data_IF_981134140698
#
_entry.id   IF_981134140698
#
_cell.length_a   1.000
_cell.length_b   1.000
_cell.length_c   1.000
_cell.angle_alpha   90.00
_cell.angle_beta   90.00
_cell.angle_gamma   90.00
#
_symmetry.space_group_name_H-M   'P 1'
#
loop_
_entity.id
_entity.type
_entity.pdbx_description
1 polymer ?
#
# COMPACT_ATOMS: atom_id res chain seq x y z
N UNK A 1 4.61 1.61 -13.52
CA UNK A 1 4.86 1.71 -11.90
C UNK A 1 5.43 3.27 -11.89
N UNK A 2 5.95 3.34 -12.33
CA UNK A 2 6.16 5.16 -12.31
C UNK A 2 4.85 5.90 -11.63
N UNK A 3 4.08 5.78 -13.27
CA UNK A 3 2.92 6.74 -13.39
C UNK A 3 1.89 6.53 -12.13
N UNK A 4 1.82 5.00 -11.90
CA UNK A 4 0.89 4.72 -10.87
C UNK A 4 1.68 5.28 -9.43
N UNK A 5 2.92 4.84 -8.47
CA UNK A 5 3.61 5.40 -8.10
C UNK A 5 3.21 7.07 -7.87
N UNK A 6 3.50 7.92 -8.69
CA UNK A 6 2.79 9.39 -8.82
C UNK A 6 1.73 9.79 -8.85
N UNK A 7 0.48 8.99 -8.72
CA UNK A 7 -1.03 9.22 -8.50
C UNK A 7 -1.33 8.46 -7.24
N UNK A 8 -0.60 7.74 -7.05
CA UNK A 8 -0.28 7.72 -5.27
C UNK A 8 0.22 8.65 -4.28
N UNK A 9 1.77 9.37 -4.36
CA UNK A 9 2.06 10.17 -4.23
C UNK A 9 0.97 11.48 -3.67
N UNK A 10 0.68 11.66 -5.33
CA UNK A 10 -0.23 13.05 -5.30
C UNK A 10 -1.27 12.74 -4.25
N UNK A 11 -1.82 11.57 -4.25
CA UNK A 11 -3.48 11.25 -3.20
C UNK A 11 -2.75 11.58 -1.97
N UNK A 12 -2.02 10.54 -1.49
CA UNK A 12 -1.33 10.49 -0.55
C UNK A 12 -0.92 12.25 0.42
N UNK A 13 -0.10 13.04 -1.03
CA UNK A 13 -0.01 14.14 -0.07
C UNK A 13 -1.69 15.16 0.51
N UNK A 14 -2.80 15.10 -0.54
CA UNK A 14 -4.06 15.91 -0.76
C UNK A 14 -4.53 14.77 0.68
N UNK A 15 -4.40 14.18 0.85
CA UNK A 15 -5.28 13.47 2.49
C UNK A 15 -4.78 13.76 3.56
N UNK A 16 -2.81 13.51 3.21
CA UNK A 16 -1.59 14.40 4.15
C UNK A 16 -2.67 15.99 4.74
N UNK A 17 -2.85 16.62 4.28
CA UNK A 17 -3.08 17.76 4.31
C UNK A 17 -4.54 17.49 5.07
N UNK A 18 -5.55 17.36 4.88
CA UNK A 18 -6.90 16.75 5.43
C UNK A 18 -6.48 16.43 7.12
N UNK A 19 -5.31 15.78 7.30
CA UNK A 19 -4.70 15.64 8.42
C UNK A 19 -3.40 16.36 9.12
N UNK A 20 -3.28 17.58 8.59
CA UNK A 20 -2.06 18.34 8.85
C UNK A 20 -1.97 18.84 10.40
N UNK A 21 -3.04 18.55 11.36
CA UNK A 21 -3.18 18.28 12.67
C UNK A 21 -1.88 17.28 13.29
N UNK A 22 -1.91 16.43 12.86
CA UNK A 22 -0.89 14.64 13.10
C UNK A 22 0.32 15.25 12.62
N UNK A 23 0.19 16.59 12.20
CA UNK A 23 2.39 16.74 11.67
C UNK A 23 2.85 15.61 10.53
N UNK A 24 2.14 14.80 9.38
CA UNK A 24 2.81 14.23 8.58
C UNK A 24 3.81 14.86 7.89
N UNK A 25 5.20 13.45 7.87
CA UNK A 25 6.01 13.84 7.01
C UNK A 25 6.27 13.64 5.64
N UNK A 26 5.54 14.95 5.30
CA UNK A 26 4.87 15.13 3.39
C UNK A 26 6.18 14.96 2.70
N UNK A 27 7.58 15.07 2.81
CA UNK A 27 8.82 14.42 2.07
C UNK A 27 8.52 13.12 2.06
N UNK A 28 8.72 12.55 3.25
CA UNK A 28 8.69 11.03 3.39
C UNK A 28 7.68 10.12 2.40
N UNK A 29 6.12 10.60 2.67
CA UNK A 29 5.12 10.28 2.09
C UNK A 29 5.37 10.38 0.66
N UNK A 30 5.85 11.80 0.16
CA UNK A 30 6.01 11.47 -1.25
C UNK A 30 6.81 10.38 -1.80
N UNK A 31 8.08 10.36 -0.76
CA UNK A 31 9.25 9.53 -1.63
C UNK A 31 8.97 7.74 -1.28
N UNK A 32 8.47 7.36 -0.17
CA UNK A 32 7.97 6.55 0.47
C UNK A 32 6.80 5.84 -1.08
N UNK A 33 5.84 6.60 -1.25
CA UNK A 33 4.91 6.66 -2.34
C UNK A 33 5.58 6.42 -3.68
N UNK A 34 6.76 7.03 -4.21
CA UNK A 34 7.21 6.30 -5.18
C UNK A 34 8.06 4.98 -5.11
N UNK A 35 8.16 4.49 -3.90
CA UNK A 35 9.06 3.57 -3.89
C UNK A 35 8.21 1.89 -3.52
N UNK A 36 6.91 2.31 -2.62
CA UNK A 36 6.32 1.39 -2.06
C UNK A 36 6.11 -0.02 -2.99
N UNK A 37 6.48 0.02 -4.24
CA UNK A 37 6.01 -0.97 -5.02
C UNK A 37 7.32 -2.02 -5.44
N UNK A 38 8.52 -1.25 -4.94
CA UNK A 38 10.09 -1.53 -5.15
C UNK A 38 9.91 -2.99 -5.59
N UNK A 39 9.85 -4.31 -4.76
CA UNK A 39 9.95 -5.30 -4.51
C UNK A 39 9.53 -6.32 -5.58
N UNK A 40 8.48 -5.17 -6.36
CA UNK A 40 7.76 -6.33 -8.05
C UNK A 40 8.68 -6.32 -8.76
N UNK A 41 10.35 -5.71 -8.74
CA UNK A 41 11.09 -6.49 -9.35
C UNK A 41 11.06 -8.05 -9.41
N UNK A 42 11.40 -8.43 -8.06
CA UNK A 42 10.96 -10.16 -7.86
C UNK A 42 9.97 -11.03 -7.96
N UNK A 43 9.12 -10.44 -8.36
CA UNK A 43 7.77 -10.72 -8.72
C UNK A 43 7.33 -11.37 -10.31
N UNK A 44 6.61 -12.11 -10.17
CA UNK A 44 6.02 -12.95 -11.74
C UNK A 44 4.71 -11.85 -11.82
N UNK A 45 4.39 -11.29 -12.68
CA UNK A 45 3.52 -10.47 -12.88
C UNK A 45 3.89 -9.67 -14.80
N UNK A 46 4.06 -10.65 -15.24
CA UNK A 46 4.51 -10.44 -16.88
C UNK A 46 3.32 -9.19 -17.72
N UNK A 47 2.44 -9.17 -17.11
CA UNK A 47 1.40 -7.89 -17.74
C UNK A 47 1.64 -6.79 -17.27
N UNK A 48 2.63 -6.64 -15.97
CA UNK A 48 3.45 -5.33 -15.91
C UNK A 48 4.57 -5.52 -16.07
N UNK A 49 5.35 -6.23 -17.36
CA UNK A 49 6.82 -6.24 -17.14
C UNK A 49 7.82 -6.40 -16.23
N UNK A 50 7.58 -7.52 -14.98
CA UNK A 50 7.84 -8.24 -14.37
C UNK A 50 8.09 -9.52 -14.38
N UNK A 51 9.41 -9.93 -14.63
CA UNK A 51 9.39 -11.54 -14.79
C UNK A 51 10.00 -12.43 -13.63
N UNK A 52 10.02 -11.59 -12.55
CA UNK A 52 10.88 -12.59 -11.23
C UNK A 52 9.83 -14.00 -11.27
N UNK A 53 10.62 -14.48 -10.05
CA UNK A 53 10.15 -15.55 -9.81
C UNK A 53 8.78 -15.96 -8.45
N UNK A 54 8.74 -14.87 -7.98
CA UNK A 54 7.92 -15.00 -6.47
C UNK A 54 6.59 -14.79 -6.87
N UNK A 55 5.67 -15.03 -5.83
CA UNK A 55 4.18 -14.79 -6.57
C UNK A 55 3.78 -12.86 -5.98
N UNK A 56 3.14 -12.43 -6.77
CA UNK A 56 2.66 -10.93 -6.95
C UNK A 56 2.94 -10.66 -5.51
N UNK A 57 2.12 -11.43 -4.54
CA UNK A 57 1.89 -10.80 -2.84
C UNK A 57 3.21 -10.23 -2.39
N UNK A 58 4.52 -11.08 -3.01
CA UNK A 58 5.49 -11.09 -2.23
C UNK A 58 6.50 -9.75 -2.31
N UNK A 59 5.82 -8.91 -3.25
CA UNK A 59 6.67 -7.51 -3.27
C UNK A 59 6.52 -6.83 -2.29
N UNK A 60 5.64 -6.55 -1.46
CA UNK A 60 5.56 -6.19 -0.21
C UNK A 60 6.96 -6.29 0.40
N UNK A 61 7.19 -7.55 1.06
CA UNK A 61 7.98 -7.88 1.87
C UNK A 61 9.82 -8.39 0.99
N UNK A 62 9.78 -8.17 0.15
CA UNK A 62 10.97 -8.11 -1.26
C UNK A 62 11.40 -6.74 -1.13
N UNK A 63 10.13 -5.73 -0.52
CA UNK A 63 10.80 -4.42 -0.98
C UNK A 63 11.74 -3.84 0.29
N UNK A 64 11.23 -3.93 1.61
CA UNK A 64 11.83 -4.32 2.84
C UNK A 64 12.65 -4.95 2.56
N UNK A 65 13.29 -6.03 2.28
CA UNK A 65 14.51 -6.64 2.06
C UNK A 65 15.28 -6.21 1.13
N UNK A 66 14.47 -5.18 -0.12
CA UNK A 66 15.82 -4.32 -0.92
C UNK A 66 16.17 -3.32 -0.16
N UNK A 67 15.31 -2.08 0.60
CA UNK A 67 15.35 -1.53 1.13
C UNK A 67 16.50 -1.20 2.47
N UNK A 68 16.22 -2.23 3.29
CA UNK A 68 16.64 -1.98 4.65
C UNK A 68 18.39 -2.04 4.68
N UNK A 69 18.57 -3.10 4.30
CA UNK A 69 20.17 -3.23 3.59
C UNK A 69 20.88 -2.02 3.25
N UNK A 70 19.87 -0.80 2.42
CA UNK A 70 20.42 0.67 2.33
C UNK A 70 20.41 1.40 3.05
N UNK A 71 20.02 0.86 4.05
CA UNK A 71 19.48 1.93 5.19
C UNK A 71 18.05 2.75 4.95
N UNK A 72 17.60 2.69 4.25
CA UNK A 72 16.07 3.46 4.04
C UNK A 72 14.47 2.29 4.75
N UNK A 73 15.25 2.55 6.23
CA UNK A 73 14.65 1.59 7.01
C UNK A 73 12.75 1.95 7.09
N UNK A 74 12.80 3.01 6.98
CA UNK A 74 11.46 3.83 7.50
C UNK A 74 10.53 3.46 5.91
N UNK A 75 10.74 3.64 4.72
CA UNK A 75 10.20 3.30 3.74
C UNK A 75 10.55 1.74 3.50
N UNK A 76 11.01 1.12 3.66
CA UNK A 76 10.89 -0.54 3.74
C UNK A 76 10.03 -0.92 4.45
N UNK A 77 9.38 -0.46 5.61
CA UNK A 77 8.25 -0.38 6.81
C UNK A 77 7.11 -0.47 5.62
N UNK A 78 6.87 0.78 4.83
CA UNK A 78 5.56 1.17 3.48
C UNK A 78 5.53 -0.28 2.89
N UNK A 79 6.68 -0.35 2.20
CA UNK A 79 6.78 -1.14 1.34
C UNK A 79 6.13 -2.87 1.69
N UNK A 80 6.43 -3.38 2.97
CA UNK A 80 6.22 -4.13 3.46
C UNK A 80 4.61 -4.33 3.80
N UNK A 81 4.31 -3.12 4.38
CA UNK A 81 2.61 -2.85 4.94
C UNK A 81 2.10 -2.24 4.01
N UNK A 82 1.91 -1.95 2.87
CA UNK A 82 0.97 -0.99 2.32
C UNK A 82 -0.07 -2.22 1.39
N UNK A 83 0.79 -3.97 1.55
CA UNK A 83 -0.48 -4.96 0.66
C UNK A 83 -1.54 -4.74 1.24
N UNK A 84 -2.73 -5.33 0.61
CA UNK A 84 -4.04 -4.93 1.02
C UNK A 84 -4.33 -3.72 1.49
N UNK A 85 -4.62 -3.81 2.93
CA UNK A 85 -5.02 -2.45 3.56
C UNK A 85 -4.13 -2.91 4.71
N UNK A 86 -2.72 -3.62 4.73
CA UNK A 86 -1.79 -4.34 5.83
C UNK A 86 -2.45 -5.62 6.03
N UNK A 87 -1.45 -6.32 6.46
CA UNK A 87 -1.73 -7.65 6.67
C UNK A 87 -1.43 -8.02 8.45
N UNK A 88 -2.57 -8.48 8.95
CA UNK A 88 -1.87 -9.14 10.54
C UNK A 88 -1.44 -10.71 10.51
N UNK A 89 -1.02 -10.64 11.46
CA UNK A 89 -0.49 -12.65 11.57
C UNK A 89 -1.67 -13.59 11.31
N UNK A 90 -2.88 -12.86 11.42
CA UNK A 90 -4.06 -14.21 11.72
C UNK A 90 -4.34 -13.83 10.30
N UNK A 91 -4.33 -12.70 9.58
CA UNK A 91 -4.81 -12.45 8.07
C UNK A 91 -3.77 -13.97 7.42
N UNK A 92 -2.59 -13.69 7.30
CA UNK A 92 -1.63 -14.45 7.07
C UNK A 92 -1.43 -15.79 7.03
N UNK A 93 -2.45 -16.07 8.48
CA UNK A 93 -2.34 -17.74 8.43
C UNK A 93 -3.70 -18.49 7.94
N UNK A 94 -4.55 -17.34 8.15
CA UNK A 94 -6.20 -17.67 7.96
C UNK A 94 -6.19 -17.18 5.98
N UNK A 95 -5.05 -17.35 5.59
CA UNK A 95 -5.41 -17.25 3.95
C UNK A 95 -4.29 -17.83 3.55
N UNK A 96 -3.63 -18.61 4.32
CA UNK A 96 -2.34 -19.53 3.64
C UNK A 96 -0.95 -18.92 3.23
N UNK A 97 -0.96 -17.16 3.17
CA UNK A 97 -0.33 -16.39 2.46
C UNK A 97 1.11 -16.82 2.65
N UNK A 98 1.71 -17.11 1.30
CA UNK A 98 3.23 -16.97 1.16
C UNK A 98 4.50 -16.05 1.39
N UNK A 99 3.68 -15.37 2.85
CA UNK A 99 4.46 -13.97 3.63
C UNK A 99 5.33 -14.84 4.74
N UNK A 100 6.16 -13.86 5.39
CA UNK A 100 6.87 -14.04 6.24
C UNK A 100 6.01 -13.96 7.65
N UNK A 101 5.85 -14.86 8.70
CA UNK A 101 4.57 -14.59 9.49
C UNK A 101 5.30 -13.47 10.34
N UNK A 102 4.63 -12.15 10.58
CA UNK A 102 4.85 -11.31 11.52
C UNK A 102 3.80 -10.29 11.13
N UNK A 103 3.80 -9.30 11.75
CA UNK A 103 2.67 -8.39 11.49
C UNK A 103 3.12 -7.15 10.48
N UNK A 104 2.36 -7.05 9.62
CA UNK A 104 2.47 -6.05 8.30
C UNK A 104 1.46 -4.97 8.43
N UNK A 105 0.61 -4.71 9.28
CA UNK A 105 -0.15 -3.55 9.61
C UNK A 105 0.70 -2.07 9.30
N UNK A 106 0.03 -1.50 8.56
CA UNK A 106 0.66 0.05 8.97
C UNK A 106 0.33 0.66 10.10
N UNK A 107 1.51 1.23 10.70
CA UNK A 107 1.37 1.73 11.78
C UNK A 107 1.68 3.15 12.00
N UNK A 108 2.37 3.66 11.26
CA UNK A 108 2.51 5.36 11.42
C UNK A 108 1.72 5.87 10.49
N UNK A 109 1.57 7.05 10.64
CA UNK A 109 -0.25 8.15 10.06
C UNK A 109 0.73 8.34 8.70
N UNK A 110 1.61 8.19 8.13
CA UNK A 110 2.47 8.04 6.54
C UNK A 110 2.10 6.73 5.96
N UNK A 111 2.24 5.48 6.92
CA UNK A 111 2.41 4.43 6.29
C UNK A 111 0.72 4.09 5.77
N UNK A 112 -0.60 4.68 7.16
CA UNK A 112 -1.99 4.69 6.74
C UNK A 112 -2.45 5.41 5.45
N UNK A 113 -1.74 6.87 5.26
CA UNK A 113 -1.88 7.48 3.97
C UNK A 113 -1.26 6.84 2.89
N UNK A 114 -0.30 6.00 2.99
CA UNK A 114 0.12 5.45 1.91
C UNK A 114 -0.40 4.51 1.37
N UNK A 115 -1.39 3.61 2.55
CA UNK A 115 -1.58 2.40 2.14
C UNK A 115 -2.83 2.83 1.95
N UNK A 116 -3.76 3.65 2.76
CA UNK A 116 -5.33 3.86 2.04
C UNK A 116 -5.22 4.52 0.61
N UNK A 117 -3.81 5.72 0.31
CA UNK A 117 -3.89 5.95 -0.99
C UNK A 117 -4.10 5.03 -2.13
N UNK A 118 -3.07 3.88 -1.99
CA UNK A 118 -2.85 2.92 -2.96
C UNK A 118 -3.85 2.60 -3.42
N UNK A 119 -4.83 2.16 -2.55
CA UNK A 119 -6.42 1.47 -3.23
C UNK A 119 -6.75 1.65 -4.28
N UNK A 120 -7.20 3.28 -4.39
CA UNK A 120 -7.57 4.26 -5.23
C UNK A 120 -6.96 3.82 -7.00
N UNK A 121 -5.93 3.25 -7.10
CA UNK A 121 -5.44 3.05 -8.56
C UNK A 121 -4.88 2.05 -8.61
N UNK A 122 -5.14 1.69 -10.20
CA UNK A 122 -4.19 0.43 -10.36
C UNK A 122 -3.39 0.59 -11.36
N UNK A 123 -2.75 -0.78 -11.49
CA UNK A 123 -1.10 -0.79 -11.86
C UNK A 123 -1.46 -0.63 -13.48
N UNK A 124 -2.63 -1.32 -14.05
CA UNK A 124 -3.10 -0.88 -15.35
C UNK A 124 -3.62 0.01 -16.26
N UNK A 125 -4.35 0.84 -15.81
CA UNK A 125 -5.09 1.88 -15.64
C UNK A 125 -4.57 3.06 -14.53
N UNK A 126 -4.08 3.96 -15.32
CA UNK A 126 -3.01 5.25 -14.12
C UNK A 126 -4.01 6.30 -14.61
N UNK A 127 -5.00 6.89 -15.73
CA UNK A 127 -5.26 7.88 -15.19
C UNK A 127 -6.68 8.44 -14.77
N UNK A 128 -7.43 7.02 -14.13
CA UNK A 128 -8.98 6.45 -13.27
C UNK A 128 -8.27 6.46 -11.90
N UNK A 129 -8.92 7.83 -11.40
CA UNK A 129 -9.05 7.42 -9.53
C UNK A 129 -10.35 6.51 -9.56
N UNK A 130 -10.39 5.12 -9.03
CA UNK A 130 -11.22 4.68 -8.57
C UNK A 130 -12.32 5.07 -7.54
N UNK A 131 -13.46 5.17 -7.81
CA UNK A 131 -14.22 6.07 -6.69
C UNK A 131 -14.60 5.50 -5.02
N UNK A 132 -14.47 5.93 -4.32
CA UNK A 132 -14.42 4.95 -2.80
C UNK A 132 -15.60 3.59 -2.90
N UNK A 133 -16.69 3.89 -3.56
CA UNK A 133 -17.33 2.10 -3.73
C UNK A 133 -16.67 1.21 -4.75
N UNK A 134 -16.18 1.64 -5.85
CA UNK A 134 -15.39 0.97 -6.25
C UNK A 134 -14.18 0.16 -5.71
N UNK A 135 -13.56 1.08 -4.65
CA UNK A 135 -12.19 0.59 -3.94
C UNK A 135 -12.41 -0.63 -2.72
N UNK A 136 -13.79 -0.30 -2.35
CA UNK A 136 -14.80 -0.95 -0.99
C UNK A 136 -15.08 -2.52 -1.73
N UNK A 137 -15.72 -2.49 -2.63
CA UNK A 137 -16.07 -3.64 -3.36
C UNK A 137 -15.19 -4.50 -3.69
N UNK A 138 -13.89 -3.94 -3.73
CA UNK A 138 -12.75 -4.67 -4.32
C UNK A 138 -11.84 -5.00 -2.80
N UNK A 139 -12.12 -4.41 -2.18
CA UNK A 139 -11.56 -4.77 -0.45
C UNK A 139 -12.35 -6.05 -0.35
N UNK A 140 -13.33 -5.27 -0.07
CA UNK A 140 -14.66 -6.93 0.68
C UNK A 140 -13.83 -7.96 0.34
N UNK A 141 -13.87 -8.32 -0.91
CA UNK A 141 -13.57 -9.46 -2.08
C UNK A 141 -12.11 -10.29 -0.96
N UNK A 142 -11.81 -9.44 -0.13
CA UNK A 142 -9.90 -9.96 0.64
C UNK A 142 -10.44 -10.26 1.96
N UNK A 143 -11.54 -10.05 2.42
CA UNK A 143 -12.26 -10.11 3.80
C UNK A 143 -12.54 -8.83 4.70
N UNK A 144 -13.55 -9.37 5.46
CA UNK A 144 -14.00 -8.37 6.22
C UNK A 144 -13.30 -7.20 7.30
N UNK A 145 -12.09 -7.99 7.28
CA UNK A 145 -11.17 -7.19 8.87
C UNK A 145 -10.56 -6.30 7.69
N UNK A 146 -10.09 -6.61 6.77
CA UNK A 146 -9.39 -5.07 5.56
C UNK A 146 -10.19 -4.67 5.49
N UNK A 147 -11.55 -4.58 5.42
CA UNK A 147 -12.86 -3.60 4.83
C UNK A 147 -13.43 -2.65 5.91
N UNK A 148 -13.03 -3.42 7.27
CA UNK A 148 -13.10 -2.51 8.08
C UNK A 148 -12.51 -1.54 8.61
N UNK A 149 -10.95 -1.81 8.26
CA UNK A 149 -9.52 -1.43 7.99
C UNK A 149 -9.76 0.00 7.26
N UNK A 150 -10.39 -0.10 5.94
CA UNK A 150 -10.77 0.86 4.97
C UNK A 150 -11.71 1.94 5.17
N UNK A 151 -13.03 1.15 5.70
CA UNK A 151 -14.25 1.46 6.31
C UNK A 151 -13.66 2.96 7.19
N UNK A 152 -13.03 2.50 8.28
CA UNK A 152 -12.69 3.48 9.09
C UNK A 152 -11.26 4.27 8.66
N UNK A 153 -10.53 3.81 7.68
CA UNK A 153 -9.59 5.13 7.27
C UNK A 153 -10.53 6.47 6.48
N UNK A 154 -11.68 5.68 5.80
CA UNK A 154 -12.38 6.64 4.94
C UNK A 154 -12.89 7.68 5.84
N UNK A 155 -13.67 7.07 7.10
CA UNK A 155 -14.16 8.43 7.63
C UNK A 155 -12.84 9.25 8.20
N UNK A 156 -11.85 8.77 8.75
CA UNK A 156 -10.55 9.40 9.56
C UNK A 156 -10.30 10.12 8.53
N UNK A 157 -10.00 10.27 6.95
CA UNK A 157 -9.28 10.80 6.15
C UNK A 157 -9.80 11.68 5.55
N UNK A 158 -11.36 11.53 5.73
CA UNK A 158 -12.56 12.61 5.38
C UNK A 158 -12.71 12.43 4.10
N UNK A 159 -12.66 10.91 2.95
CA UNK A 159 -12.88 10.29 2.10
C UNK A 159 -14.34 10.31 1.75
N UNK A 160 -15.15 10.98 1.12
CA UNK A 160 -16.62 10.83 0.89
C UNK A 160 -16.90 10.45 -0.71
N UNK A 161 -16.57 9.94 -1.32
CA UNK A 161 -16.25 9.88 -2.91
C UNK A 161 -16.64 10.67 -3.61
#
# INVERSE_FOLDING_TARGET
LIRHGKAVAAKALRIAHRVAHLRPDLTFIEEAALLHDIGMIQTHAPLLGCFGTLPYIAHGYMGREMLAPLGYHRHALVCERHVGTGLTIAEIQEGGLPLPLRDMSPQSIEEQIICFADKFFSKNDHDTEKTLAEVRQQIGSYGAQQLNRFDAWAVFFRETG
#
